data_IF_991807801726
#
_entry.id   IF_991807801726
#
_cell.length_a   1.000
_cell.length_b   1.000
_cell.length_c   1.000
_cell.angle_alpha   90.00
_cell.angle_beta   90.00
_cell.angle_gamma   90.00
#
_symmetry.space_group_name_H-M   'P 1'
#
loop_
_entity.id
_entity.type
_entity.pdbx_description
1 polymer ?
#
# COMPACT_ATOMS: atom_id res chain seq x y z
N UNK A 1 28.27 -12.79 -14.88
CA UNK A 1 26.37 -11.76 -14.92
C UNK A 1 26.96 -10.51 -15.29
N UNK A 2 27.88 -9.76 -14.57
CA UNK A 2 28.42 -8.35 -15.33
C UNK A 2 28.62 -8.25 -16.60
N UNK A 3 28.81 -9.18 -17.67
CA UNK A 3 29.12 -8.98 -19.11
C UNK A 3 28.00 -8.56 -19.49
N UNK A 4 26.42 -9.23 -18.82
CA UNK A 4 25.24 -9.26 -19.37
C UNK A 4 24.02 -8.13 -18.40
N UNK A 5 25.26 -7.30 -17.51
CA UNK A 5 23.90 -7.17 -16.82
C UNK A 5 23.42 -5.71 -17.52
N UNK A 6 24.39 -5.25 -18.15
CA UNK A 6 24.11 -3.70 -18.69
C UNK A 6 24.69 -3.84 -20.25
N UNK A 7 24.33 -2.89 -21.58
CA UNK A 7 24.76 -2.45 -22.45
C UNK A 7 26.19 -2.57 -22.51
N UNK A 8 27.17 -2.19 -23.98
CA UNK A 8 28.43 -2.19 -23.88
C UNK A 8 28.56 -0.45 -23.16
N UNK A 9 27.81 0.36 -23.99
CA UNK A 9 28.16 1.55 -23.98
C UNK A 9 27.84 2.35 -22.24
N UNK A 10 26.89 1.67 -21.41
CA UNK A 10 27.13 1.97 -20.11
C UNK A 10 28.48 1.48 -19.47
N UNK A 11 28.71 0.37 -19.72
CA UNK A 11 30.32 -0.16 -19.24
C UNK A 11 30.88 0.47 -19.85
N UNK A 12 31.41 1.21 -20.30
CA UNK A 12 32.41 2.51 -21.40
C UNK A 12 32.63 3.05 -20.85
N UNK A 13 31.16 4.30 -20.29
CA UNK A 13 31.01 5.38 -19.65
C UNK A 13 31.44 4.89 -18.57
N UNK A 14 30.93 4.33 -17.25
CA UNK A 14 31.68 3.53 -16.43
C UNK A 14 32.74 3.40 -16.33
N UNK A 15 33.61 2.94 -16.92
CA UNK A 15 34.95 2.61 -16.97
C UNK A 15 35.69 3.87 -17.14
N UNK A 16 35.71 4.52 -17.66
CA UNK A 16 36.26 5.95 -18.66
C UNK A 16 35.77 6.89 -17.38
N UNK A 17 34.63 7.29 -16.71
CA UNK A 17 34.20 8.22 -15.46
C UNK A 17 34.63 7.51 -14.47
N UNK A 18 35.05 6.54 -13.61
CA UNK A 18 35.53 6.12 -12.82
C UNK A 18 36.76 5.25 -12.79
N UNK A 19 37.89 5.52 -13.72
CA UNK A 19 39.06 5.29 -14.09
C UNK A 19 39.25 3.74 -14.36
N UNK A 20 38.51 2.85 -14.07
CA UNK A 20 38.29 1.41 -13.62
C UNK A 20 38.29 0.67 -15.08
N UNK A 21 38.78 -0.60 -14.90
CA UNK A 21 38.28 -1.63 -16.36
C UNK A 21 38.04 -3.13 -16.04
N UNK A 22 37.13 -3.32 -16.45
CA UNK A 22 36.57 -4.76 -16.58
C UNK A 22 35.71 -5.64 -14.79
N UNK A 23 34.99 -5.76 -14.41
CA UNK A 23 34.32 -6.18 -13.09
C UNK A 23 35.71 -6.27 -11.80
N UNK A 24 36.40 -7.54 -12.22
CA UNK A 24 37.47 -7.43 -10.90
C UNK A 24 39.08 -7.40 -11.18
N UNK A 25 39.35 -7.26 -12.53
CA UNK A 25 40.22 -7.10 -13.61
C UNK A 25 39.64 -6.60 -14.65
N UNK A 26 40.97 -5.95 -15.46
CA UNK A 26 41.35 -5.69 -17.29
C UNK A 26 41.34 -7.04 -18.07
N UNK A 27 41.23 -8.21 -17.67
CA UNK A 27 41.51 -9.42 -18.03
C UNK A 27 39.52 -9.66 -18.46
N UNK A 28 38.99 -9.36 -17.93
CA UNK A 28 37.67 -9.35 -17.44
C UNK A 28 36.78 -8.71 -18.22
N UNK A 29 37.27 -7.70 -18.86
CA UNK A 29 36.57 -6.26 -19.61
C UNK A 29 36.46 -7.06 -21.14
N UNK A 30 34.33 -7.21 -21.37
CA UNK A 30 34.56 -7.25 -23.17
C UNK A 30 35.19 -6.98 -23.63
N UNK A 31 35.30 -5.33 -23.69
CA UNK A 31 35.91 -5.05 -25.05
C UNK A 31 37.55 -3.86 -24.27
N UNK A 32 37.97 -3.38 -25.69
CA UNK A 32 39.15 -3.01 -25.70
C UNK A 32 38.76 -1.23 -26.21
N UNK A 33 37.55 -0.97 -25.47
CA UNK A 33 36.74 0.10 -26.31
C UNK A 33 37.34 1.55 -25.60
N UNK A 34 37.23 1.48 -24.21
CA UNK A 34 37.25 2.06 -22.63
C UNK A 34 39.08 3.00 -22.98
N UNK A 35 38.62 4.01 -22.62
CA UNK A 35 39.75 4.41 -22.75
C UNK A 35 40.83 4.35 -21.83
N UNK A 36 40.03 3.99 -20.40
CA UNK A 36 40.42 3.75 -19.17
C UNK A 36 41.12 2.31 -19.18
N UNK A 37 40.60 1.04 -20.12
CA UNK A 37 40.66 0.14 -20.02
C UNK A 37 42.27 -0.10 -21.18
N UNK A 38 42.67 0.97 -21.69
CA UNK A 38 43.74 0.90 -22.64
C UNK A 38 45.49 1.25 -21.55
N UNK A 39 45.01 2.24 -20.31
CA UNK A 39 45.82 2.48 -19.25
C UNK A 39 46.17 1.70 -18.34
N UNK A 40 47.43 1.19 -18.42
CA UNK A 40 48.17 0.24 -17.93
C UNK A 40 48.41 0.92 -16.64
N UNK A 41 47.82 1.49 -16.45
CA UNK A 41 48.83 2.54 -14.96
C UNK A 41 47.22 2.09 -14.06
N UNK A 42 46.10 1.37 -14.55
CA UNK A 42 44.71 1.51 -13.92
C UNK A 42 45.02 -0.27 -13.23
N UNK A 43 44.64 -0.50 -11.81
CA UNK A 43 45.34 -1.58 -11.53
C UNK A 43 44.04 -2.43 -10.71
N UNK A 44 43.12 -1.42 -11.06
CA UNK A 44 42.03 -1.97 -10.20
C UNK A 44 40.46 -1.94 -11.18
N UNK A 45 39.78 -3.16 -10.69
CA UNK A 45 38.24 -3.47 -11.50
C UNK A 45 37.62 -2.86 -10.96
N UNK A 46 36.17 -2.14 -11.71
CA UNK A 46 35.14 -1.34 -11.63
C UNK A 46 34.46 -1.97 -9.92
N UNK A 47 34.33 -3.40 -9.39
CA UNK A 47 33.73 -3.41 -8.34
C UNK A 47 34.69 -2.98 -6.82
N UNK A 48 35.71 -2.46 -7.18
CA UNK A 48 36.46 -1.84 -6.74
C UNK A 48 35.56 0.20 -6.17
N UNK A 49 35.40 0.42 -6.99
CA UNK A 49 34.66 1.79 -6.69
C UNK A 49 33.56 1.55 -6.23
N UNK A 50 32.96 0.98 -6.77
CA UNK A 50 31.11 0.40 -6.14
C UNK A 50 31.48 0.26 -4.81
N UNK A 51 32.37 -0.63 -4.46
CA UNK A 51 32.27 -1.76 -2.82
C UNK A 51 32.70 -0.26 -2.00
N UNK A 52 33.23 0.82 -2.68
CA UNK A 52 33.85 1.93 -1.80
C UNK A 52 32.67 2.87 -1.93
N UNK A 53 32.03 2.79 -2.66
CA UNK A 53 30.92 3.78 -2.58
C UNK A 53 30.29 3.42 -1.73
N UNK A 54 29.80 2.23 -1.94
CA UNK A 54 29.14 1.51 -0.94
C UNK A 54 28.60 1.59 0.37
N UNK A 55 30.34 1.00 1.00
CA UNK A 55 30.48 1.42 2.36
C UNK A 55 30.72 2.52 2.87
N UNK A 56 31.03 3.89 1.89
CA UNK A 56 31.22 5.19 2.28
C UNK A 56 29.53 5.37 2.41
N UNK A 57 28.81 5.32 1.42
CA UNK A 57 27.19 6.01 1.63
C UNK A 57 26.13 5.25 2.21
N UNK A 58 26.64 3.55 2.81
CA UNK A 58 25.50 2.85 3.35
C UNK A 58 24.79 3.89 4.75
N UNK A 59 25.42 4.18 5.55
CA UNK A 59 24.87 4.82 6.26
C UNK A 59 23.85 6.14 5.77
N UNK A 60 23.92 6.41 4.67
CA UNK A 60 22.66 7.87 4.08
C UNK A 60 22.00 6.83 3.66
N UNK A 61 21.91 5.36 2.79
CA UNK A 61 21.34 4.92 1.96
C UNK A 61 20.42 4.53 3.81
N UNK A 62 21.02 3.74 4.77
CA UNK A 62 19.91 3.00 5.65
C UNK A 62 19.13 4.51 5.95
N UNK A 63 19.94 5.73 6.47
CA UNK A 63 19.20 7.05 6.58
C UNK A 63 17.60 6.71 6.06
N UNK A 64 17.91 6.90 4.50
CA UNK A 64 16.80 7.49 3.45
C UNK A 64 15.65 5.95 3.68
N UNK A 65 16.21 4.86 4.03
CA UNK A 65 15.30 3.61 3.91
C UNK A 65 14.36 3.89 5.17
N UNK A 66 14.99 4.30 6.39
CA UNK A 66 14.22 4.41 7.58
C UNK A 66 13.62 5.35 7.69
N UNK A 67 13.73 6.59 7.01
CA UNK A 67 12.89 7.75 6.65
C UNK A 67 11.59 7.41 5.99
N UNK A 68 11.70 6.57 4.93
CA UNK A 68 10.69 6.53 4.00
C UNK A 68 9.79 5.01 5.17
N UNK A 69 10.33 4.68 5.70
CA UNK A 69 9.54 3.72 6.42
C UNK A 69 8.53 4.38 7.42
N UNK A 70 9.67 5.29 8.19
CA UNK A 70 9.00 5.95 9.45
C UNK A 70 7.33 6.69 8.86
N UNK A 71 7.65 7.79 7.83
CA UNK A 71 6.59 7.93 6.81
C UNK A 71 5.58 7.05 6.04
N UNK A 72 5.98 5.74 5.82
CA UNK A 72 5.38 5.16 5.58
C UNK A 72 4.13 4.80 6.77
N UNK A 73 4.70 4.41 7.92
CA UNK A 73 3.66 4.29 9.22
C UNK A 73 3.11 4.67 9.69
N UNK A 74 3.82 6.29 9.50
CA UNK A 74 2.89 7.23 9.82
C UNK A 74 1.32 7.45 9.36
N UNK A 75 1.41 7.41 7.76
CA UNK A 75 0.72 7.50 6.88
C UNK A 75 -0.66 6.85 6.99
N UNK A 76 0.10 4.91 7.53
CA UNK A 76 -1.18 3.89 7.63
C UNK A 76 -1.45 4.39 9.22
N UNK A 77 -0.94 4.78 10.03
CA UNK A 77 -1.45 5.26 10.94
C UNK A 77 -2.64 6.16 11.31
N UNK A 78 -1.96 7.44 10.55
CA UNK A 78 -3.08 8.41 10.07
C UNK A 78 -4.88 7.76 9.59
N UNK A 79 -4.50 7.14 8.43
CA UNK A 79 -5.03 6.16 7.42
C UNK A 79 -6.10 5.65 8.54
N UNK A 80 -5.74 4.72 9.76
CA UNK A 80 -6.42 4.36 10.33
C UNK A 80 -7.50 4.70 11.19
N UNK A 81 -6.59 5.70 12.18
CA UNK A 81 -7.43 7.30 12.69
C UNK A 81 -8.75 7.82 12.17
N UNK A 82 -8.44 8.21 10.52
CA UNK A 82 -9.44 8.46 9.84
C UNK A 82 -10.77 7.66 9.58
N UNK A 83 -10.52 6.56 9.26
CA UNK A 83 -11.35 5.23 9.50
C UNK A 83 -12.13 5.01 10.68
N UNK A 84 -11.70 5.23 11.91
CA UNK A 84 -11.99 4.96 12.94
C UNK A 84 -13.22 6.53 12.76
N UNK A 85 -12.42 7.56 12.87
CA UNK A 85 -13.17 8.71 12.92
C UNK A 85 -14.72 8.30 12.24
N UNK A 86 -14.21 8.22 10.81
CA UNK A 86 -15.45 7.80 9.99
C UNK A 86 -16.70 6.84 10.81
N UNK A 87 -16.17 5.90 11.29
CA UNK A 87 -16.85 4.58 11.60
C UNK A 87 -17.58 5.19 12.85
N UNK A 88 -17.62 5.86 13.66
CA UNK A 88 -18.04 6.68 14.81
C UNK A 88 -19.22 7.84 14.46
N UNK A 89 -18.52 8.50 13.09
CA UNK A 89 -19.83 9.81 12.57
C UNK A 89 -21.32 8.24 12.18
N UNK A 90 -20.55 7.28 11.32
CA UNK A 90 -21.70 6.74 10.43
C UNK A 90 -22.34 5.59 11.65
N UNK A 91 -21.75 5.30 12.88
CA UNK A 91 -22.38 4.68 13.81
C UNK A 91 -23.56 5.31 14.79
N UNK A 92 -22.88 6.69 15.06
CA UNK A 92 -23.84 7.55 15.43
C UNK A 92 -25.18 8.43 14.69
N UNK A 93 -24.87 8.51 13.25
CA UNK A 93 -25.90 8.86 12.56
C UNK A 93 -26.94 7.72 12.20
N UNK A 94 -26.34 5.98 12.27
CA UNK A 94 -27.41 4.67 12.73
C UNK A 94 -27.95 4.47 13.93
N UNK A 95 -27.45 5.40 15.04
CA UNK A 95 -27.91 5.36 16.30
C UNK A 95 -28.85 6.36 16.37
N UNK A 96 -28.97 7.72 15.87
CA UNK A 96 -30.80 8.63 15.65
C UNK A 96 -31.13 8.20 14.60
N UNK A 97 -31.06 7.38 13.67
CA UNK A 97 -32.30 6.91 12.48
C UNK A 97 -33.30 5.88 13.17
N UNK A 98 -32.15 4.77 14.10
CA UNK A 98 -32.72 4.06 15.21
C UNK A 98 -33.85 4.64 16.10
N UNK A 99 -33.72 5.56 17.18
CA UNK A 99 -34.37 6.52 17.71
C UNK A 99 -35.15 6.92 17.28
N UNK A 100 -35.25 7.93 16.22
CA UNK A 100 -36.43 8.18 15.09
C UNK A 100 -37.55 7.10 14.90
N UNK A 101 -37.05 5.88 14.31
CA UNK A 101 -37.92 5.23 14.14
C UNK A 101 -38.75 4.43 15.17
N UNK A 102 -37.81 3.89 16.45
CA UNK A 102 -38.83 3.80 17.28
C UNK A 102 -39.56 5.04 17.91
N UNK A 103 -39.54 5.97 17.77
CA UNK A 103 -40.28 7.21 18.22
C UNK A 103 -41.51 7.69 17.50
N UNK A 104 -41.36 7.23 16.25
CA UNK A 104 -42.71 7.44 15.01
C UNK A 104 -43.32 6.16 14.95
N UNK A 105 -42.83 5.20 15.41
CA UNK A 105 -43.56 3.96 15.47
C UNK A 105 -44.16 3.79 16.44
N UNK A 106 -43.76 4.07 18.26
CA UNK A 106 -44.55 4.38 19.04
C UNK A 106 -45.95 5.56 19.42
N UNK A 107 -45.53 6.57 18.15
CA UNK A 107 -47.05 7.65 18.19
C UNK A 107 -48.07 6.82 17.22
N UNK A 108 -47.95 5.91 16.47
CA UNK A 108 -49.02 5.35 15.68
C UNK A 108 -49.52 4.39 16.76
N UNK A 109 -49.15 3.77 17.68
CA UNK A 109 -50.16 3.08 18.30
C UNK A 109 -51.17 3.85 19.52
N UNK A 110 -51.05 5.35 19.54
CA UNK A 110 -52.32 5.71 19.82
C UNK A 110 -53.39 6.74 19.30
N UNK A 111 -53.52 6.03 18.12
CA UNK A 111 -54.51 6.53 16.99
C UNK A 111 -55.90 5.25 17.14
N UNK A 112 -56.45 4.92 17.95
CA UNK A 112 -57.26 4.37 18.06
C UNK A 112 -58.26 4.89 17.30
N UNK A 113 -58.89 3.99 16.17
CA UNK A 113 -60.20 4.50 16.00
C UNK A 113 -61.73 4.20 16.68
N UNK A 114 -62.09 4.99 17.32
CA UNK A 114 -62.82 5.04 17.73
C UNK A 114 -64.23 4.91 17.06
N UNK A 115 -64.60 3.80 16.57
CA UNK A 115 -65.89 3.28 16.61
C UNK A 115 -66.64 2.37 16.68
N UNK A 116 -66.91 1.27 17.75
CA UNK A 116 -68.64 1.48 17.82
C UNK A 116 -68.61 0.09 17.40
N UNK A 117 -70.16 -0.81 18.12
CA UNK A 117 -69.96 -2.31 18.07
C UNK A 117 -70.80 -2.15 17.05
N UNK A 118 -70.83 -3.88 16.40
CA UNK A 118 -72.15 -4.28 16.23
C UNK A 118 -71.69 -6.09 15.90
N UNK A 119 -72.19 -6.97 16.31
CA UNK A 119 -72.68 -8.13 16.26
C UNK A 119 -72.25 -8.79 14.87
N UNK A 120 -71.67 -9.89 15.10
CA UNK A 120 -72.29 -11.27 13.72
C UNK A 120 -72.20 -11.73 12.91
N UNK A 121 -71.25 -12.77 11.85
CA UNK A 121 -71.69 -13.66 11.44
C UNK A 121 -70.39 -14.63 10.98
N UNK A 122 -70.51 -15.97 11.18
CA UNK A 122 -69.83 -17.01 11.06
C UNK A 122 -69.05 -17.40 9.52
N UNK A 123 -68.33 -18.31 9.49
CA UNK A 123 -67.90 -18.94 8.21
C UNK A 123 -66.35 -18.47 7.69
N UNK A 124 -64.86 -18.67 7.88
CA UNK A 124 -64.96 -20.46 7.53
C UNK A 124 -63.53 -20.35 6.90
N UNK A 125 -62.75 -21.95 7.21
CA UNK A 125 -61.89 -22.20 6.30
C UNK A 125 -60.28 -21.52 7.05
N UNK A 126 -59.87 -22.19 7.87
CA UNK A 126 -58.41 -23.66 7.80
C UNK A 126 -57.63 -23.40 6.58
N UNK A 127 -56.64 -23.34 7.24
CA UNK A 127 -55.27 -23.97 6.08
C UNK A 127 -54.74 -22.90 5.42
N UNK A 128 -53.84 -22.73 5.69
CA UNK A 128 -51.97 -23.41 4.99
C UNK A 128 -51.19 -22.87 5.89
N UNK A 129 -50.45 -23.74 7.39
CA UNK A 129 -49.52 -24.23 7.35
C UNK A 129 -48.42 -23.31 6.67
N UNK A 130 -47.22 -22.43 7.31
CA UNK A 130 -46.18 -23.43 8.14
C UNK A 130 -45.71 -24.46 7.25
N UNK A 131 -44.45 -24.22 6.77
CA UNK A 131 -43.29 -24.89 6.64
C UNK A 131 -42.32 -24.23 5.19
N UNK A 132 -41.85 -23.66 5.63
CA UNK A 132 -40.23 -23.53 5.17
C UNK A 132 -39.39 -22.38 5.85
#
# INVERSE_FOLDING_TARGET
>A
MWRNAWTDEIKVTFEDQHMCCGYLSRYDSPMNSSVACKDTTIKYGCMYPVIFYAQRCHRFIYAGLITICIIGVGCIATGMLLLIDCSEEDRIRLSQIHYLRRRATSKSKDTRPLSSSSSTISAGADQLNHLR
#
